data_IF_239837861548
#
_entry.id   IF_239837861548
#
_cell.length_a   1.000
_cell.length_b   1.000
_cell.length_c   1.000
_cell.angle_alpha   90.00
_cell.angle_beta   90.00
_cell.angle_gamma   90.00
#
_symmetry.space_group_name_H-M   'P 1'
#
loop_
_entity.id
_entity.type
_entity.pdbx_description
1 polymer ?
#
# COMPACT_ATOMS: atom_id res chain seq x y z
N UNK A 1 -23.93 11.55 -7.69
CA UNK A 1 -23.31 10.75 -7.56
C UNK A 1 -22.81 9.71 -7.83
N UNK A 2 -21.91 8.74 -8.98
CA UNK A 2 -21.72 7.12 -8.80
C UNK A 2 -21.59 6.62 -7.37
N UNK A 3 -21.69 5.67 -7.85
CA UNK A 3 -21.78 4.27 -6.26
C UNK A 3 -20.38 4.28 -5.98
N UNK A 4 -19.54 4.90 -7.02
CA UNK A 4 -18.05 4.36 -7.00
C UNK A 4 -17.73 5.74 -6.12
N UNK A 5 -17.69 6.84 -6.41
CA UNK A 5 -17.69 8.19 -5.68
C UNK A 5 -17.57 8.02 -4.24
N UNK A 6 -19.46 7.44 -3.92
CA UNK A 6 -19.93 7.52 -2.31
C UNK A 6 -18.83 6.31 -1.41
N UNK A 7 -18.25 5.10 -2.20
CA UNK A 7 -17.49 4.05 -1.44
C UNK A 7 -16.26 4.75 -1.11
N UNK A 8 -15.38 5.50 -2.07
CA UNK A 8 -14.27 6.01 -2.04
C UNK A 8 -13.86 7.11 -0.88
N UNK A 9 -14.84 7.87 -1.29
CA UNK A 9 -14.88 8.76 0.03
C UNK A 9 -15.38 8.46 1.16
N UNK A 10 -16.32 7.25 1.56
CA UNK A 10 -16.13 6.38 2.64
C UNK A 10 -14.81 6.12 3.35
N UNK A 11 -14.11 5.16 2.19
CA UNK A 11 -13.27 4.81 2.44
C UNK A 11 -11.86 5.79 2.81
N UNK A 12 -12.09 6.93 2.74
CA UNK A 12 -10.85 7.92 2.73
C UNK A 12 -11.18 8.83 4.49
N UNK A 13 -12.33 8.23 4.94
CA UNK A 13 -12.57 8.61 6.46
C UNK A 13 -11.23 7.68 7.08
N UNK A 14 -10.74 6.65 6.92
CA UNK A 14 -9.41 6.02 7.35
C UNK A 14 -7.80 6.16 6.96
N UNK A 15 -7.37 6.21 7.39
CA UNK A 15 -6.07 6.23 7.01
C UNK A 15 -5.59 5.36 6.35
N UNK A 16 -5.06 5.05 5.67
CA UNK A 16 -4.42 3.93 4.35
C UNK A 16 -2.96 3.91 4.27
N UNK A 17 -2.02 2.64 4.30
CA UNK A 17 -1.05 2.22 3.66
C UNK A 17 -1.20 0.89 2.54
N UNK A 18 -0.07 1.22 1.92
CA UNK A 18 0.45 -0.35 1.49
C UNK A 18 0.78 -1.38 2.51
N UNK A 19 0.19 -2.58 2.88
CA UNK A 19 0.92 -3.25 3.83
C UNK A 19 1.63 -4.28 2.38
N UNK A 20 2.96 -4.93 2.92
CA UNK A 20 3.78 -5.98 2.11
C UNK A 20 3.53 -6.79 2.71
N UNK A 21 2.90 -8.33 2.54
CA UNK A 21 2.83 -9.37 3.59
C UNK A 21 4.12 -10.36 3.38
N UNK A 22 5.04 -10.63 3.65
CA UNK A 22 6.53 -11.48 3.79
C UNK A 22 7.19 -10.48 5.08
N UNK A 23 8.18 -9.42 4.62
CA UNK A 23 8.76 -8.81 5.23
C UNK A 23 7.76 -7.81 6.96
N UNK A 24 6.24 -7.91 6.49
CA UNK A 24 5.78 -7.06 7.36
C UNK A 24 5.91 -5.64 7.46
N UNK A 25 5.80 -5.02 6.11
CA UNK A 25 6.27 -3.51 5.86
C UNK A 25 5.23 -2.72 5.72
N UNK A 26 5.03 -1.62 6.28
CA UNK A 26 3.87 -0.67 5.73
C UNK A 26 4.25 0.81 5.69
N UNK A 27 3.63 1.31 4.71
CA UNK A 27 4.10 2.50 3.81
C UNK A 27 2.58 3.61 3.29
N UNK A 28 2.93 4.58 4.48
CA UNK A 28 1.34 5.41 3.95
C UNK A 28 0.85 5.66 2.67
N UNK A 29 -0.39 6.07 2.46
CA UNK A 29 -0.52 6.06 1.39
C UNK A 29 -2.11 7.51 1.36
N UNK A 30 -2.16 8.81 0.77
CA UNK A 30 -3.06 9.40 1.17
C UNK A 30 -4.24 9.28 0.97
N UNK A 31 -4.62 8.15 0.19
CA UNK A 31 -6.00 7.83 0.07
C UNK A 31 -5.82 5.98 -0.33
N UNK A 32 -7.15 5.85 -0.08
CA UNK A 32 -7.17 4.21 -0.39
C UNK A 32 -7.39 4.13 -2.11
N UNK A 33 -7.45 5.16 -2.75
CA UNK A 33 -7.12 4.84 -4.04
C UNK A 33 -5.50 4.67 -4.66
N UNK A 34 -5.06 5.21 -3.77
CA UNK A 34 -3.28 5.21 -4.08
C UNK A 34 -2.87 4.09 -3.64
N UNK A 35 -3.43 3.66 -2.07
CA UNK A 35 -2.64 2.26 -1.50
C UNK A 35 -3.07 1.28 -2.49
N UNK A 36 -4.32 0.87 -3.56
CA UNK A 36 -4.82 0.30 -3.95
C UNK A 36 -3.58 0.24 -5.56
N UNK A 37 -3.51 1.77 -6.02
CA UNK A 37 -2.63 1.58 -6.82
C UNK A 37 -1.33 0.94 -7.11
N UNK A 38 -0.73 1.24 -5.92
CA UNK A 38 0.32 0.91 -4.86
C UNK A 38 0.84 -0.28 -5.18
N UNK A 39 -0.48 -1.16 -4.26
CA UNK A 39 -0.26 -2.16 -4.15
C UNK A 39 -0.26 -3.25 -5.30
N UNK A 40 -1.05 -2.42 -6.33
CA UNK A 40 -0.99 -3.72 -7.65
C UNK A 40 0.24 -3.31 -8.58
N UNK A 41 0.85 -1.70 -8.46
CA UNK A 41 2.38 -2.23 -9.20
C UNK A 41 3.32 -2.98 -8.35
N UNK A 42 3.56 -2.87 -6.95
CA UNK A 42 4.19 -4.06 -6.07
C UNK A 42 4.25 -5.30 -6.38
N UNK A 43 2.65 -5.85 -6.53
CA UNK A 43 2.65 -7.30 -7.02
C UNK A 43 2.70 -7.71 -8.54
N UNK A 44 2.33 -6.35 -9.41
CA UNK A 44 3.16 -7.03 -10.64
C UNK A 44 4.77 -6.93 -10.81
N UNK A 45 5.66 -6.02 -10.12
CA UNK A 45 7.08 -6.47 -9.60
C UNK A 45 7.46 -7.89 -8.79
N UNK A 46 6.67 -8.22 -8.11
CA UNK A 46 6.88 -9.62 -7.25
C UNK A 46 6.58 -10.75 -8.35
N UNK A 47 5.60 -10.17 -9.06
CA UNK A 47 5.26 -11.65 -10.16
C UNK A 47 6.26 -11.91 -11.06
N UNK A 48 6.60 -11.03 -11.61
CA UNK A 48 7.63 -10.74 -12.82
C UNK A 48 8.97 -11.44 -11.69
N UNK A 49 9.20 -11.36 -10.79
CA UNK A 49 10.28 -11.57 -9.81
C UNK A 49 10.25 -13.10 -9.69
N UNK A 50 9.03 -13.77 -9.27
CA UNK A 50 8.65 -14.99 -9.18
C UNK A 50 8.66 -15.94 -9.90
N UNK A 51 8.57 -15.29 -11.33
CA UNK A 51 8.29 -15.73 -12.37
C UNK A 51 9.68 -15.98 -13.26
N UNK A 52 10.73 -15.51 -12.55
CA UNK A 52 12.10 -15.80 -13.17
C UNK A 52 12.78 -16.55 -12.11
N UNK A 53 12.80 -16.02 -10.59
CA UNK A 53 13.65 -16.71 -9.49
C UNK A 53 12.66 -17.40 -8.36
N UNK A 54 11.50 -17.70 -8.40
CA UNK A 54 10.67 -18.57 -7.40
C UNK A 54 11.78 -18.89 -5.98
N UNK A 55 11.73 -18.13 -4.98
CA UNK A 55 12.15 -18.86 -3.67
C UNK A 55 10.68 -19.29 -2.74
N UNK A 56 10.66 -20.47 -2.32
CA UNK A 56 9.67 -20.74 -1.26
C UNK A 56 8.70 -19.71 -0.25
N UNK A 57 9.43 -18.68 0.21
CA UNK A 57 9.82 -17.54 0.81
C UNK A 57 8.87 -16.43 -0.09
N UNK A 58 9.02 -16.87 -1.39
CA UNK A 58 8.31 -15.70 -2.13
C UNK A 58 6.67 -15.51 -2.35
N UNK A 59 6.27 -17.04 -1.81
CA UNK A 59 4.53 -17.44 -2.00
C UNK A 59 4.14 -16.36 -1.03
N UNK A 60 4.21 -16.03 -0.03
CA UNK A 60 3.66 -15.19 0.72
C UNK A 60 4.35 -13.33 1.07
N UNK A 61 4.76 -13.24 -0.10
CA UNK A 61 5.13 -12.19 -0.57
C UNK A 61 4.14 -11.09 -1.60
N UNK A 62 3.01 -10.58 -0.88
CA UNK A 62 2.18 -9.71 -1.63
C UNK A 62 2.06 -8.48 -0.87
N UNK A 63 1.57 -6.95 -2.24
CA UNK A 63 1.33 -5.99 -1.13
C UNK A 63 -0.15 -5.98 -1.42
N UNK A 64 -0.96 -5.49 -0.46
CA UNK A 64 -2.34 -5.19 -0.54
C UNK A 64 -2.78 -3.42 0.82
N UNK A 65 -3.45 -3.05 -0.13
CA UNK A 65 -4.19 -2.21 0.59
C UNK A 65 -4.41 -2.14 1.88
N UNK A 66 -4.27 -1.83 3.22
CA UNK A 66 -4.81 -1.83 4.70
C UNK A 66 -5.04 -0.52 5.00
N UNK A 67 -5.58 -0.45 6.35
CA UNK A 67 -5.68 0.63 7.16
C UNK A 67 -4.26 0.45 7.68
N UNK A 68 -3.94 2.13 8.25
CA UNK A 68 -2.93 2.07 8.96
C UNK A 68 -3.05 2.14 10.58
N UNK A 69 -2.18 1.15 10.64
CA UNK A 69 -1.95 0.39 12.10
C UNK A 69 -1.62 1.03 13.13
N UNK A 70 -1.13 2.14 12.95
CA UNK A 70 -0.21 2.99 13.73
C UNK A 70 -0.85 4.06 13.97
N UNK A 71 -0.49 5.21 14.85
CA UNK A 71 -1.09 6.47 14.91
C UNK A 71 -1.11 7.80 13.72
N UNK A 72 -2.00 8.53 13.95
CA UNK A 72 -2.50 9.36 13.02
C UNK A 72 -1.30 10.35 12.84
N UNK A 73 0.22 10.70 14.03
CA UNK A 73 0.90 11.30 13.45
C UNK A 73 1.94 10.41 13.21
N UNK A 74 2.38 9.55 13.28
CA UNK A 74 3.02 8.60 12.08
C UNK A 74 2.49 8.27 11.23
N UNK A 75 1.07 8.24 10.58
CA UNK A 75 0.93 8.21 9.46
C UNK A 75 1.64 9.51 8.43
N UNK A 76 1.36 10.56 9.15
CA UNK A 76 1.57 11.81 8.49
C UNK A 76 3.43 11.87 8.67
N UNK A 77 3.95 11.60 9.35
CA UNK A 77 5.82 11.55 9.69
C UNK A 77 5.99 11.11 7.81
N UNK A 78 5.55 9.58 8.18
CA UNK A 78 5.73 8.57 6.91
C UNK A 78 5.26 8.70 5.65
N UNK A 79 4.38 9.63 5.43
CA UNK A 79 3.77 10.41 4.31
C UNK A 79 4.81 11.47 3.64
N UNK A 80 5.25 12.34 4.75
CA UNK A 80 6.02 13.28 5.02
C UNK A 80 7.18 12.54 4.24
N UNK A 81 8.09 11.56 4.63
CA UNK A 81 9.27 11.18 4.25
C UNK A 81 9.37 10.41 3.08
N UNK A 82 8.03 9.69 2.67
CA UNK A 82 8.10 9.39 1.05
C UNK A 82 7.78 10.80 0.17
N UNK A 83 7.39 11.60 0.56
CA UNK A 83 7.40 13.11 -0.26
C UNK A 83 8.71 13.70 -0.13
N UNK A 84 9.79 13.77 0.39
CA UNK A 84 11.11 13.99 0.79
C UNK A 84 12.09 13.48 -0.22
N UNK A 85 11.75 11.83 -0.76
CA UNK A 85 12.35 10.89 -0.91
C UNK A 85 12.54 11.60 -2.48
N UNK A 86 11.44 12.19 -2.92
CA UNK A 86 11.90 12.48 -4.74
C UNK A 86 13.16 12.98 -5.22
N UNK A 87 13.26 12.28 -6.09
CA UNK A 87 14.77 13.12 -6.89
C UNK A 87 14.43 14.33 -7.88
#
# INVERSE_FOLDING_TARGET
>A
MSKQDSISRNANLAKWCVHILGPDEVHAMPTYEEAVKESDKLNGYLAERLTNHAHIEDILCFAHAAPWPHSDESHAEDLLAALGEQP
#
